data_IF_510231394065
#
_entry.id   IF_510231394065
#
_cell.length_a   1.000
_cell.length_b   1.000
_cell.length_c   1.000
_cell.angle_alpha   90.00
_cell.angle_beta   90.00
_cell.angle_gamma   90.00
#
_symmetry.space_group_name_H-M   'P 1'
#
loop_
_entity.id
_entity.type
_entity.pdbx_description
1 polymer ?
#
# COMPACT_ATOMS: atom_id res chain seq x y z
N UNK A 1 11.05 -15.87 -2.71
CA UNK A 1 12.17 -15.79 -2.37
C UNK A 1 12.74 -14.94 -1.44
N UNK A 2 12.83 -13.40 -2.03
CA UNK A 2 14.02 -12.85 -0.95
C UNK A 2 12.99 -11.86 -0.28
N UNK A 3 11.80 -11.99 -0.36
CA UNK A 3 10.86 -11.63 0.64
C UNK A 3 11.05 -12.96 1.83
N UNK A 4 10.77 -13.94 1.88
CA UNK A 4 10.90 -15.59 2.50
C UNK A 4 11.95 -15.46 3.15
N UNK A 5 12.99 -14.99 2.76
CA UNK A 5 14.50 -14.90 2.71
C UNK A 5 14.54 -14.07 4.25
N UNK A 6 14.28 -12.97 3.76
CA UNK A 6 14.32 -11.80 4.36
C UNK A 6 13.35 -12.11 5.60
N UNK A 7 11.95 -12.21 5.84
CA UNK A 7 10.88 -12.68 6.26
C UNK A 7 11.69 -13.57 8.15
N UNK A 8 12.18 -14.77 7.61
CA UNK A 8 12.56 -15.73 8.24
C UNK A 8 13.90 -15.14 9.19
N UNK A 9 14.90 -14.20 8.59
CA UNK A 9 16.58 -14.04 8.71
C UNK A 9 16.80 -13.00 9.27
N UNK A 10 15.20 -12.03 8.91
CA UNK A 10 15.55 -10.88 9.68
C UNK A 10 14.06 -9.79 10.21
N UNK A 11 13.00 -10.19 9.63
CA UNK A 11 12.26 -9.17 9.71
C UNK A 11 11.09 -9.85 11.17
N UNK A 12 11.41 -11.05 11.48
CA UNK A 12 10.78 -12.08 12.79
C UNK A 12 11.93 -11.99 13.76
N UNK A 13 12.91 -11.24 13.48
CA UNK A 13 13.71 -11.29 14.51
C UNK A 13 14.21 -9.78 15.37
N UNK A 14 13.48 -9.31 14.94
CA UNK A 14 13.42 -7.24 15.46
C UNK A 14 12.09 -7.40 15.84
N UNK A 15 11.58 -6.53 17.19
CA UNK A 15 10.38 -6.14 17.60
C UNK A 15 9.13 -5.55 16.67
N UNK A 16 7.99 -6.73 16.78
CA UNK A 16 6.58 -6.13 15.39
C UNK A 16 6.60 -4.67 14.71
N UNK A 17 6.84 -3.60 16.45
CA UNK A 17 6.65 -2.44 16.29
C UNK A 17 7.43 -1.53 15.55
N UNK A 18 8.93 -1.97 15.61
CA UNK A 18 9.61 -1.64 15.75
C UNK A 18 10.39 -1.73 14.00
N UNK A 19 9.69 -3.18 13.54
CA UNK A 19 9.98 -3.17 12.50
C UNK A 19 8.85 -3.31 11.38
N UNK A 20 7.60 -2.83 11.85
CA UNK A 20 6.31 -2.19 11.22
C UNK A 20 7.03 -0.55 10.93
N UNK A 21 7.03 -0.18 11.75
CA UNK A 21 7.60 1.49 11.61
C UNK A 21 8.76 1.49 10.61
N UNK A 22 10.15 0.99 10.71
CA UNK A 22 10.97 0.41 9.52
C UNK A 22 10.52 0.34 8.34
N UNK A 23 9.34 -0.59 7.59
CA UNK A 23 9.06 -1.03 6.64
C UNK A 23 7.88 -0.04 6.20
N UNK A 24 6.98 0.72 7.00
CA UNK A 24 6.40 2.16 6.21
C UNK A 24 7.16 3.34 6.20
N UNK A 25 8.21 3.28 7.01
CA UNK A 25 8.97 4.44 6.44
C UNK A 25 10.05 3.94 4.96
N UNK A 26 10.43 2.63 4.99
CA UNK A 26 10.77 2.11 3.96
C UNK A 26 9.81 2.52 2.54
N UNK A 27 8.51 2.05 2.30
CA UNK A 27 7.74 2.34 1.61
C UNK A 27 6.84 3.74 1.71
N UNK A 28 7.23 4.87 2.65
CA UNK A 28 7.01 6.14 2.24
C UNK A 28 8.23 6.29 1.04
N UNK A 29 9.11 6.07 1.88
CA UNK A 29 10.51 6.64 0.66
C UNK A 29 10.28 5.93 -0.46
N UNK A 30 9.84 4.97 -1.07
CA UNK A 30 9.31 4.97 -2.63
C UNK A 30 8.14 5.57 -3.33
N UNK A 31 7.34 5.73 -2.22
CA UNK A 31 6.40 7.04 -2.86
C UNK A 31 6.78 8.27 -3.03
N UNK A 32 8.19 8.73 -2.66
CA UNK A 32 8.87 10.04 -2.31
C UNK A 32 9.49 10.30 -3.62
N UNK A 33 10.25 9.13 -3.82
CA UNK A 33 11.10 9.29 -5.07
C UNK A 33 10.70 8.48 -6.36
N UNK A 34 10.12 9.66 -7.58
CA UNK A 34 9.38 9.52 -8.43
C UNK A 34 10.12 7.64 -9.59
N UNK A 35 11.40 8.01 -9.86
CA UNK A 35 11.88 7.11 -10.53
C UNK A 35 11.62 5.57 -9.90
N UNK A 36 11.67 5.46 -8.40
CA UNK A 36 11.65 4.58 -7.32
C UNK A 36 10.07 3.81 -7.53
N UNK A 37 9.08 4.95 -7.50
CA UNK A 37 8.04 4.93 -7.65
C UNK A 37 7.66 4.25 -8.75
N UNK A 38 7.90 4.62 -9.82
CA UNK A 38 7.59 4.18 -11.56
C UNK A 38 7.91 2.48 -11.22
N UNK A 39 9.56 1.77 -11.10
CA UNK A 39 10.15 0.66 -10.89
C UNK A 39 9.26 -0.23 -10.24
N UNK A 40 8.84 0.69 -8.93
CA UNK A 40 8.04 -0.42 -7.61
C UNK A 40 6.94 -0.68 -8.67
N UNK A 41 6.41 0.65 -9.42
CA UNK A 41 4.96 0.37 -10.10
C UNK A 41 5.08 -0.35 -10.68
N UNK A 42 5.48 -0.83 -11.98
CA UNK A 42 6.22 -1.60 -13.31
C UNK A 42 6.39 -3.22 -12.43
N UNK A 43 6.74 -3.95 -11.36
CA UNK A 43 7.50 -4.47 -10.24
C UNK A 43 6.23 -5.30 -10.00
N UNK A 44 5.42 -4.45 -9.35
CA UNK A 44 4.73 -5.23 -8.47
C UNK A 44 3.25 -4.15 -8.36
N UNK A 45 2.93 -2.97 -8.59
CA UNK A 45 1.90 -2.45 -9.42
C UNK A 45 0.86 -2.79 -9.99
N UNK A 46 0.39 -4.11 -10.34
CA UNK A 46 -0.41 -4.66 -11.42
C UNK A 46 -1.48 -5.12 -10.96
N UNK A 47 -2.67 -4.31 -11.20
CA UNK A 47 -3.44 -4.46 -11.04
C UNK A 47 -4.76 -5.21 -11.81
N UNK A 48 -5.76 -6.02 -11.05
CA UNK A 48 -6.07 -7.11 -11.77
C UNK A 48 -6.85 -6.30 -12.95
N UNK A 49 -7.29 -6.43 -14.09
CA UNK A 49 -8.09 -5.78 -15.24
C UNK A 49 -9.28 -6.30 -14.91
N UNK A 50 -9.92 -6.86 -13.88
CA UNK A 50 -11.25 -6.62 -13.91
C UNK A 50 -11.98 -4.92 -14.08
N UNK A 51 -12.67 -5.34 -14.82
CA UNK A 51 -13.21 -3.83 -15.40
C UNK A 51 -13.88 -3.44 -13.78
N UNK A 52 -13.76 -3.18 -12.47
CA UNK A 52 -14.33 -2.52 -11.77
C UNK A 52 -14.90 -1.53 -11.80
N UNK A 53 -16.10 -1.07 -12.05
CA UNK A 53 -16.90 0.12 -13.07
C UNK A 53 -16.42 1.28 -12.25
N UNK A 54 -15.14 1.56 -12.96
CA UNK A 54 -14.39 2.69 -11.81
C UNK A 54 -15.19 4.30 -11.55
N UNK A 55 -14.95 4.65 -10.78
CA UNK A 55 -15.22 5.51 -10.18
C UNK A 55 -15.61 6.82 -10.81
N UNK A 56 -16.81 6.99 -11.40
CA UNK A 56 -17.31 7.64 -12.59
C UNK A 56 -18.32 7.05 -14.14
N UNK A 57 -18.00 5.59 -13.67
CA UNK A 57 -18.20 4.98 -15.18
C UNK A 57 -19.70 3.90 -14.67
N UNK A 58 -19.65 3.59 -13.35
CA UNK A 58 -21.19 2.67 -13.07
C UNK A 58 -21.88 3.58 -12.15
N UNK A 59 -23.43 3.24 -11.73
CA UNK A 59 -24.56 3.52 -11.51
C UNK A 59 -24.77 3.68 -9.98
N UNK A 60 -25.59 3.88 -9.48
CA UNK A 60 -25.36 3.87 -7.64
C UNK A 60 -24.89 3.12 -6.73
N UNK A 61 -24.85 1.92 -7.50
CA UNK A 61 -24.33 0.63 -7.14
C UNK A 61 -23.06 0.39 -7.30
N UNK A 62 -22.22 0.91 -7.87
CA UNK A 62 -21.01 0.50 -8.47
C UNK A 62 -19.69 1.26 -7.61
N UNK A 63 -18.78 0.58 -7.65
CA UNK A 63 -17.88 0.37 -6.21
C UNK A 63 -17.01 1.98 -6.79
N UNK A 64 -16.58 3.16 -5.75
CA UNK A 64 -15.86 4.28 -5.89
C UNK A 64 -14.14 3.76 -6.25
N UNK A 65 -14.03 2.75 -6.22
CA UNK A 65 -12.22 2.64 -6.07
C UNK A 65 -11.78 1.62 -7.15
N UNK A 66 -10.66 1.73 -8.32
CA UNK A 66 -9.69 1.38 -8.70
C UNK A 66 -9.38 -0.31 -8.98
N UNK A 67 -10.03 -0.75 -7.55
CA UNK A 67 -8.98 -2.76 -7.56
C UNK A 67 -10.31 -3.16 -6.54
N UNK A 68 -10.02 -4.24 -6.85
CA UNK A 68 -11.07 -5.49 -5.63
C UNK A 68 -9.94 -5.17 -4.35
N UNK A 69 -9.16 -5.31 -4.38
CA UNK A 69 -7.92 -5.38 -3.23
C UNK A 69 -7.49 -4.07 -2.75
N UNK A 70 -7.56 -3.92 -1.43
CA UNK A 70 -7.14 -2.91 -0.38
C UNK A 70 -6.76 -2.85 0.37
N UNK A 71 -5.78 -2.23 0.92
CA UNK A 71 -5.32 -1.62 2.27
C UNK A 71 -5.94 -1.53 3.65
N UNK A 72 -6.12 -2.62 4.39
CA UNK A 72 -7.23 -1.50 5.94
C UNK A 72 -6.39 -0.83 6.30
N UNK A 73 -7.29 -0.40 7.18
CA UNK A 73 -6.77 0.98 8.47
C UNK A 73 -5.68 0.55 9.27
N UNK A 74 -4.76 1.04 9.72
CA UNK A 74 -4.02 0.38 11.03
C UNK A 74 -2.85 0.24 10.59
N UNK A 75 -2.43 -0.17 8.72
CA UNK A 75 -1.26 -0.18 8.18
C UNK A 75 -0.43 1.26 7.69
N UNK A 76 -0.97 2.00 8.30
CA UNK A 76 -0.68 3.52 7.79
C UNK A 76 -1.32 4.78 8.65
N UNK A 77 -0.69 4.78 9.91
CA UNK A 77 -2.23 5.51 10.68
C UNK A 77 -1.46 6.68 10.47
N UNK A 78 -0.65 7.49 10.46
CA UNK A 78 -0.60 8.65 9.84
C UNK A 78 -0.56 9.35 8.19
N UNK A 79 -0.44 8.19 7.35
CA UNK A 79 -0.70 8.71 5.94
C UNK A 79 0.61 9.05 5.40
N UNK A 80 1.93 8.50 5.82
CA UNK A 80 2.74 8.84 5.67
C UNK A 80 3.27 7.87 4.21
N UNK A 81 2.78 6.85 3.84
CA UNK A 81 3.13 5.42 2.82
C UNK A 81 2.31 5.40 2.04
N UNK A 82 1.29 6.51 1.74
CA UNK A 82 0.09 6.43 0.94
C UNK A 82 0.34 5.74 -0.80
N UNK A 83 1.25 6.53 -1.10
CA UNK A 83 1.97 6.79 -2.74
C UNK A 83 2.87 5.47 -2.87
N UNK A 84 3.44 5.21 -1.85
CA UNK A 84 4.29 4.02 -1.89
C UNK A 84 3.33 2.29 -1.93
N UNK A 85 2.34 2.57 -1.05
CA UNK A 85 1.25 1.92 -1.12
C UNK A 85 0.28 1.60 -2.11
N UNK A 86 0.03 2.70 -2.64
CA UNK A 86 -0.51 2.28 -4.28
C UNK A 86 0.31 2.05 -5.20
N UNK A 87 1.42 2.37 -5.51
CA UNK A 87 3.03 1.97 -6.25
C UNK A 87 2.71 0.04 -5.58
N UNK A 88 3.01 -0.36 -4.83
CA UNK A 88 2.14 -1.72 -4.49
C UNK A 88 0.97 -2.65 -5.22
N UNK A 89 0.04 -1.64 -6.12
CA UNK A 89 -1.05 -2.05 -6.58
C UNK A 89 -2.07 -2.09 -5.79
N UNK A 90 -2.35 -2.12 -4.45
CA UNK A 90 -3.54 -1.73 -3.79
C UNK A 90 -4.75 -0.59 -4.34
N UNK A 91 -5.71 -1.20 -4.73
CA UNK A 91 -6.61 -0.52 -5.45
C UNK A 91 -7.61 1.06 -4.37
N UNK A 92 -7.20 0.48 -3.25
CA UNK A 92 -7.67 1.27 -2.04
C UNK A 92 -7.04 1.23 -0.94
N UNK A 93 -6.77 2.59 0.04
CA UNK A 93 -5.70 2.56 0.87
C UNK A 93 -7.01 3.33 1.90
N UNK A 94 -6.94 2.64 3.04
CA UNK A 94 -7.79 3.03 4.05
C UNK A 94 -6.53 3.64 5.27
N UNK A 95 -6.45 4.77 5.56
CA UNK A 95 -5.65 5.75 6.48
C UNK A 95 -5.80 5.67 7.79
N UNK A 96 -5.19 6.02 9.00
CA UNK A 96 -5.67 6.07 10.05
C UNK A 96 -5.07 4.70 11.31
N UNK A 97 -5.94 4.72 12.42
CA UNK A 97 -7.16 6.00 13.20
C UNK A 97 -6.59 6.97 13.42
N UNK A 98 -6.84 7.82 12.86
CA UNK A 98 -6.53 9.41 13.33
C UNK A 98 -7.50 9.52 14.80
N UNK A 99 -6.69 10.28 15.64
CA UNK A 99 -7.85 11.05 17.03
C UNK A 99 -7.78 12.04 16.65
N UNK A 100 -8.83 13.02 16.88
CA UNK A 100 -8.83 14.74 17.00
C UNK A 100 -8.48 14.88 18.21
N UNK A 101 -7.48 16.00 18.52
CA UNK A 101 -6.79 16.32 19.56
C UNK A 101 -7.75 17.20 20.11
#
# INVERSE_FOLDING_TARGET
MLYDLLYKTVLTRIDPEVIHDVCVKGVALTGRLPFVRDVVRQAWGRRPAIPVPSAGQGGPFARPVPGVLGLAAGMDKEGEAVEGMDALGFGFIEVGTFTAQ
#
